data_IF_798408504069
#
_entry.id   IF_798408504069
#
_cell.length_a   1.000
_cell.length_b   1.000
_cell.length_c   1.000
_cell.angle_alpha   90.00
_cell.angle_beta   90.00
_cell.angle_gamma   90.00
#
_symmetry.space_group_name_H-M   'P 1'
#
loop_
_entity.id
_entity.type
_entity.pdbx_description
1 polymer ?
#
# COMPACT_ATOMS: atom_id res chain seq x y z
N UNK A 1 -29.53 0.88 -1.72
CA UNK A 1 -27.64 1.07 -2.02
C UNK A 1 -26.86 0.36 -3.14
N UNK A 2 -26.52 0.46 -4.21
CA UNK A 2 -25.88 -0.36 -4.97
C UNK A 2 -24.27 -0.09 -4.12
N UNK A 3 -23.77 -1.26 -4.45
CA UNK A 3 -21.95 -1.17 -3.83
C UNK A 3 -21.09 -1.31 -5.13
N UNK A 4 -20.24 -0.94 -4.88
CA UNK A 4 -19.29 -1.92 -6.29
C UNK A 4 -18.01 -1.84 -4.72
N UNK A 5 -17.54 -2.99 -4.59
CA UNK A 5 -16.33 -3.30 -4.00
C UNK A 5 -15.33 -3.77 -4.91
N UNK A 6 -14.00 -3.13 -4.59
CA UNK A 6 -12.73 -3.21 -5.08
C UNK A 6 -11.45 -3.09 -3.97
N UNK A 7 -11.13 -4.58 -3.81
CA UNK A 7 -9.88 -5.41 -3.29
C UNK A 7 -8.75 -4.18 -3.59
N UNK A 8 -8.44 -4.16 -2.47
CA UNK A 8 -7.09 -3.11 -1.85
C UNK A 8 -6.17 -4.31 -1.83
N UNK A 9 -4.83 -4.24 -1.69
CA UNK A 9 -4.06 -5.18 -1.85
C UNK A 9 -2.28 -4.70 -1.27
N UNK A 10 -2.60 -3.83 -0.16
CA UNK A 10 -1.62 -3.01 0.58
C UNK A 10 -0.39 -2.81 -0.62
N UNK A 11 0.82 -3.21 -0.11
CA UNK A 11 1.90 -3.14 -1.25
C UNK A 11 2.25 -3.92 -2.05
N UNK A 12 1.16 -5.00 -2.27
CA UNK A 12 1.41 -5.91 -3.07
C UNK A 12 0.77 -5.29 -4.90
N UNK A 13 0.09 -4.05 -4.93
CA UNK A 13 -0.27 -3.27 -6.09
C UNK A 13 1.18 -3.05 -6.55
N UNK A 14 2.32 -2.94 -5.63
CA UNK A 14 3.63 -2.77 -6.68
C UNK A 14 3.81 -3.86 -7.72
N UNK A 15 3.73 -5.09 -7.10
CA UNK A 15 4.54 -6.22 -7.92
C UNK A 15 3.59 -7.11 -8.94
N UNK A 16 1.75 -6.05 -8.96
CA UNK A 16 0.74 -6.29 -10.21
C UNK A 16 0.71 -5.36 -11.18
N UNK A 17 1.21 -5.30 -12.19
CA UNK A 17 1.11 -4.72 -13.20
C UNK A 17 0.17 -4.43 -13.90
N UNK A 18 -1.05 -5.54 -13.86
CA UNK A 18 -2.54 -5.38 -14.13
C UNK A 18 -3.60 -4.82 -13.52
N UNK A 19 -3.04 -4.69 -12.13
CA UNK A 19 -3.68 -4.01 -10.71
C UNK A 19 -2.95 -3.57 -9.62
N UNK A 20 -2.64 -2.33 -10.10
CA UNK A 20 -1.93 -0.99 -9.16
C UNK A 20 -2.38 -0.38 -9.24
N UNK A 21 -2.10 0.57 -8.17
CA UNK A 21 -2.96 1.94 -7.70
C UNK A 21 -3.79 2.97 -8.95
N UNK A 22 -3.26 2.86 -9.92
CA UNK A 22 -4.04 3.81 -10.83
C UNK A 22 -5.19 2.86 -11.48
N UNK A 23 -4.76 1.59 -11.59
CA UNK A 23 -6.61 0.98 -11.85
C UNK A 23 -6.89 1.07 -10.96
N UNK A 24 -6.93 0.62 -9.76
CA UNK A 24 -7.63 0.87 -8.39
C UNK A 24 -8.39 2.31 -8.47
N UNK A 25 -7.52 3.33 -8.50
CA UNK A 25 -8.01 4.63 -9.54
C UNK A 25 -9.10 4.63 -11.10
N UNK A 26 -8.89 4.23 -11.73
CA UNK A 26 -9.74 3.80 -12.77
C UNK A 26 -11.18 3.05 -12.81
N UNK A 27 -11.00 2.14 -11.92
CA UNK A 27 -11.82 1.42 -11.85
C UNK A 27 -13.00 1.98 -10.60
N UNK A 28 -12.47 2.71 -10.23
CA UNK A 28 -13.27 3.73 -8.66
C UNK A 28 -13.47 5.16 -9.62
N UNK A 29 -13.02 5.23 -10.72
CA UNK A 29 -13.42 6.45 -11.12
C UNK A 29 -14.88 6.05 -12.46
N UNK A 30 -14.81 5.08 -12.93
CA UNK A 30 -15.64 4.23 -13.53
C UNK A 30 -16.85 3.42 -13.69
N UNK A 31 -16.40 3.10 -11.87
CA UNK A 31 -17.61 3.41 -11.16
C UNK A 31 -18.36 4.21 -10.88
N UNK A 32 -18.27 5.38 -11.28
CA UNK A 32 -19.33 6.66 -11.20
C UNK A 32 -19.81 7.00 -9.73
N UNK A 33 -18.87 6.72 -8.32
CA UNK A 33 -19.60 6.83 -7.03
C UNK A 33 -20.42 8.13 -6.63
N UNK A 34 -21.37 7.89 -6.10
CA UNK A 34 -21.41 9.20 -5.19
C UNK A 34 -20.69 9.78 -4.20
N UNK A 35 -20.59 8.36 -3.72
CA UNK A 35 -19.12 8.82 -2.04
C UNK A 35 -17.69 7.20 -2.39
N UNK A 36 -17.22 7.63 -1.33
CA UNK A 36 -16.17 6.56 -1.78
C UNK A 36 -16.39 6.24 -0.19
N UNK A 37 -15.81 4.61 0.26
CA UNK A 37 -15.54 4.06 1.76
C UNK A 37 -14.50 3.17 1.67
N UNK A 38 -13.68 2.83 2.53
CA UNK A 38 -12.73 2.21 2.54
C UNK A 38 -12.82 1.58 4.21
N UNK A 39 -12.48 0.23 4.22
CA UNK A 39 -12.16 -0.85 5.66
C UNK A 39 -10.66 -0.55 6.13
N UNK A 40 -9.70 0.38 5.28
CA UNK A 40 -8.21 0.28 5.89
C UNK A 40 -7.92 1.64 6.65
N UNK A 41 -9.03 2.50 6.76
CA UNK A 41 -8.86 3.74 7.37
C UNK A 41 -10.06 4.12 8.81
N UNK A 42 -9.99 4.27 9.26
CA UNK A 42 -11.02 4.49 10.58
C UNK A 42 -11.50 5.91 10.52
N UNK A 43 -13.03 6.19 10.71
CA UNK A 43 -13.77 7.44 10.73
C UNK A 43 -12.59 8.44 11.03
N UNK A 44 -12.07 8.60 11.83
CA UNK A 44 -11.44 9.97 11.77
C UNK A 44 -10.09 9.66 11.42
N UNK A 45 -9.91 9.03 10.84
CA UNK A 45 -8.04 9.14 10.18
C UNK A 45 -8.05 9.96 8.37
N UNK A 46 -9.36 10.17 7.98
CA UNK A 46 -9.27 10.78 6.93
C UNK A 46 -8.88 12.67 7.08
N UNK A 47 -9.46 12.88 8.43
CA UNK A 47 -8.94 14.76 8.70
C UNK A 47 -7.65 14.71 9.00
N UNK A 48 -6.93 13.84 9.34
CA UNK A 48 -5.44 13.85 9.82
C UNK A 48 -4.29 13.17 9.05
N UNK A 49 -3.52 13.74 9.19
CA UNK A 49 -1.67 13.14 8.20
C UNK A 49 -1.96 11.37 8.23
N UNK A 50 -2.28 10.63 9.55
CA UNK A 50 -2.42 9.03 9.36
C UNK A 50 -3.30 8.37 7.93
N UNK A 51 -3.90 9.20 7.18
CA UNK A 51 -4.60 8.77 5.94
C UNK A 51 -3.37 8.39 4.77
N UNK A 52 -2.23 9.10 5.20
CA UNK A 52 -0.99 9.10 4.46
C UNK A 52 0.15 7.81 4.60
N UNK A 53 -0.37 7.41 6.32
CA UNK A 53 0.20 6.45 7.27
C UNK A 53 -0.98 4.75 6.94
N UNK A 54 -0.66 4.61 6.15
CA UNK A 54 -1.42 3.14 5.35
C UNK A 54 -0.61 2.68 4.35
N UNK A 55 -0.66 0.88 5.18
CA UNK A 55 -0.18 0.00 3.76
C UNK A 55 -0.96 0.11 2.44
N UNK A 56 -1.91 0.45 2.52
CA UNK A 56 -2.76 0.88 1.16
C UNK A 56 -2.94 1.39 0.43
N UNK A 57 -1.44 1.43 -0.28
CA UNK A 57 -0.93 2.30 -0.93
C UNK A 57 -1.64 2.91 -2.52
N UNK A 58 -2.58 2.48 -2.71
CA UNK A 58 -3.75 3.19 -3.61
C UNK A 58 -4.29 4.26 -3.14
N UNK A 59 -4.38 4.26 -1.48
CA UNK A 59 -5.18 5.09 -1.33
C UNK A 59 -4.93 6.66 -0.97
N UNK A 60 -3.62 6.85 -0.55
CA UNK A 60 -2.98 7.75 -0.33
C UNK A 60 -2.41 8.26 -1.82
N UNK A 61 -1.80 7.77 -2.77
CA UNK A 61 -1.00 7.99 -3.30
C UNK A 61 -1.68 8.49 -5.13
N UNK A 62 -3.48 7.83 -5.12
CA UNK A 62 -4.48 8.01 -6.21
C UNK A 62 -5.59 8.60 -5.81
N UNK A 63 -6.35 7.72 -5.37
CA UNK A 63 -7.73 7.53 -4.75
C UNK A 63 -7.81 8.63 -3.97
N UNK A 64 -7.48 9.11 -2.85
CA UNK A 64 -7.96 10.06 -2.11
C UNK A 64 -7.41 11.45 -2.36
N UNK A 65 -6.39 11.63 -3.12
CA UNK A 65 -6.37 12.96 -4.41
C UNK A 65 -6.99 12.87 -5.13
N UNK A 66 -7.43 12.08 -5.72
CA UNK A 66 -8.87 12.29 -6.86
C UNK A 66 -9.75 12.58 -6.24
N UNK A 67 -10.37 12.12 -5.10
CA UNK A 67 -11.45 12.38 -4.21
C UNK A 67 -11.84 13.72 -3.67
N UNK A 68 -10.59 13.86 -3.18
CA UNK A 68 -10.45 15.33 -3.48
C UNK A 68 -10.36 16.50 -4.07
N UNK A 69 -10.00 16.28 -5.17
CA UNK A 69 -9.84 17.06 -6.23
C UNK A 69 -11.40 17.35 -6.88
N UNK A 70 -12.06 16.02 -6.65
CA UNK A 70 -13.52 15.98 -7.03
C UNK A 70 -14.87 16.49 -6.06
N UNK A 71 -14.20 16.90 -5.21
CA UNK A 71 -15.05 16.84 -3.38
C UNK A 71 -16.22 15.43 -3.15
N UNK A 72 -15.84 14.65 -3.52
CA UNK A 72 -16.37 13.08 -3.08
C UNK A 72 -16.35 13.12 -1.54
N UNK A 73 -17.05 12.91 -1.00
CA UNK A 73 -17.09 12.25 0.54
C UNK A 73 -16.81 11.22 0.26
N UNK A 74 -15.23 10.75 1.21
CA UNK A 74 -15.01 9.71 1.61
C UNK A 74 -15.44 9.72 3.02
N UNK A 75 -15.29 8.50 3.08
CA UNK A 75 -15.49 7.52 4.63
C UNK A 75 -14.54 6.72 4.97
N UNK A 76 -13.88 6.58 6.24
CA UNK A 76 -13.31 5.41 6.51
C UNK A 76 -14.04 4.79 7.77
N UNK A 77 -14.20 3.40 7.24
CA UNK A 77 -15.15 2.48 8.07
C UNK A 77 -14.38 1.62 9.23
N UNK A 78 -13.09 1.43 9.04
CA UNK A 78 -12.17 0.41 9.86
C UNK A 78 -12.55 0.17 11.15
N UNK A 79 -12.50 -0.79 11.80
CA UNK A 79 -12.37 -1.44 12.78
C UNK A 79 -11.21 -2.06 13.35
N UNK A 80 -10.57 -1.31 14.24
CA UNK A 80 -9.12 -1.96 14.58
C UNK A 80 -9.71 -2.62 15.72
N UNK A 81 -8.47 -3.71 15.71
CA UNK A 81 -8.74 -4.74 16.86
C UNK A 81 -8.81 -4.19 18.35
N UNK A 82 -9.22 -4.49 18.91
CA UNK A 82 -9.54 -4.10 20.47
C UNK A 82 -8.16 -4.38 21.13
N UNK A 83 -7.07 -5.42 20.73
CA UNK A 83 -5.93 -5.35 20.94
C UNK A 83 -4.98 -6.27 19.88
N UNK A 84 -4.30 -4.82 19.60
CA UNK A 84 -3.25 -5.34 18.23
C UNK A 84 -2.08 -6.41 18.76
N UNK A 85 -2.02 -6.60 19.30
CA UNK A 85 -0.83 -7.82 19.60
C UNK A 85 -1.81 -9.18 20.08
N UNK A 86 -3.30 -9.32 20.36
CA UNK A 86 -4.13 -10.23 20.42
C UNK A 86 -3.76 -11.66 19.47
N UNK A 87 -3.89 -11.64 18.20
CA UNK A 87 -3.44 -12.29 17.53
C UNK A 87 -2.08 -13.47 17.67
N UNK A 88 -1.11 -12.51 17.82
CA UNK A 88 0.53 -12.46 18.23
C UNK A 88 0.32 -13.67 19.35
N UNK A 89 -0.16 -12.83 20.63
CA UNK A 89 0.03 -13.57 21.92
C UNK A 89 -1.14 -14.81 21.94
N UNK A 90 -2.15 -15.29 20.85
CA UNK A 90 -2.98 -16.49 21.08
C UNK A 90 -1.92 -17.27 20.03
N UNK A 91 -1.34 -17.13 19.22
CA UNK A 91 -0.27 -18.10 18.65
C UNK A 91 0.49 -18.91 19.22
N UNK A 92 1.28 -17.35 20.20
CA UNK A 92 2.21 -17.75 20.93
C UNK A 92 1.71 -18.66 22.65
N UNK A 93 0.45 -18.30 22.91
CA UNK A 93 -0.15 -19.64 24.24
C UNK A 93 -0.70 -20.62 23.64
N UNK A 94 -1.52 -20.97 22.44
CA UNK A 94 -1.48 -22.01 21.31
C UNK A 94 -0.30 -23.21 21.43
N UNK A 95 0.72 -22.07 20.19
CA UNK A 95 1.88 -22.98 20.38
C UNK A 95 2.74 -24.09 21.98
N UNK A 96 2.20 -23.84 23.02
CA UNK A 96 2.70 -24.66 24.14
C UNK A 96 1.88 -25.87 24.32
N UNK A 97 0.70 -26.02 23.38
CA UNK A 97 -0.15 -27.30 23.56
C UNK A 97 0.07 -28.11 22.26
N UNK A 98 0.51 -29.55 22.28
CA UNK A 98 0.41 -30.47 21.03
C UNK A 98 -0.91 -30.22 20.05
N UNK A 99 -1.98 -30.50 20.94
CA UNK A 99 -3.50 -30.09 19.83
C UNK A 99 -3.55 -28.55 19.54
N UNK A 100 -2.86 -27.54 20.24
CA UNK A 100 -2.67 -26.35 19.67
C UNK A 100 -1.53 -26.47 18.24
N UNK A 101 -0.42 -26.60 18.65
CA UNK A 101 0.79 -27.07 17.38
C UNK A 101 -0.11 -27.67 15.97
N UNK A 102 -0.85 -28.23 16.56
CA UNK A 102 -1.53 -29.37 14.98
C UNK A 102 -2.36 -28.09 14.20
N UNK A 103 -3.16 -27.82 15.43
CA UNK A 103 -3.95 -26.60 14.32
C UNK A 103 -3.41 -25.44 14.01
N UNK A 104 -2.49 -24.89 14.57
CA UNK A 104 -1.20 -23.88 14.02
C UNK A 104 -0.86 -24.31 12.89
N UNK A 105 -0.04 -25.71 12.16
CA UNK A 105 0.29 -26.35 11.52
C UNK A 105 -0.99 -25.90 9.88
N UNK A 106 -2.15 -26.63 10.65
CA UNK A 106 -3.26 -26.83 9.88
C UNK A 106 -3.51 -25.57 8.85
N UNK A 107 -3.83 -23.85 10.01
CA UNK A 107 -3.56 -22.56 9.44
C UNK A 107 -2.24 -22.16 8.72
N UNK A 108 -1.34 -22.55 9.08
CA UNK A 108 0.14 -22.44 8.26
C UNK A 108 -0.17 -22.82 6.80
N UNK A 109 -0.48 -24.04 6.81
CA UNK A 109 -0.30 -25.11 5.49
C UNK A 109 -1.58 -24.34 4.77
N UNK A 110 -2.75 -23.99 5.15
CA UNK A 110 -3.72 -23.06 4.34
C UNK A 110 -2.98 -21.69 3.63
N UNK A 111 -2.16 -20.91 4.43
CA UNK A 111 -1.71 -19.83 4.01
C UNK A 111 -0.47 -20.24 2.99
N UNK A 112 0.51 -21.08 3.14
CA UNK A 112 0.98 -21.13 2.08
C UNK A 112 0.57 -21.95 0.67
N UNK A 113 -0.26 -21.98 0.62
CA UNK A 113 -1.73 -22.04 -1.01
C UNK A 113 -1.99 -21.02 -1.41
N UNK A 114 -2.40 -20.09 -0.27
CA UNK A 114 -2.36 -18.72 -0.77
C UNK A 114 -1.34 -17.77 -1.60
N UNK A 115 -0.25 -18.02 -0.47
CA UNK A 115 1.27 -17.37 -0.92
C UNK A 115 1.56 -17.63 -2.39
N UNK A 116 0.94 -18.93 -2.79
CA UNK A 116 1.66 -19.19 -4.16
C UNK A 116 1.32 -18.50 -5.29
N UNK A 117 -0.43 -18.34 -4.74
CA UNK A 117 -1.58 -17.50 -5.47
C UNK A 117 -0.90 -15.73 -6.05
N UNK A 118 -0.49 -15.00 -4.68
CA UNK A 118 0.06 -13.89 -4.31
C UNK A 118 1.32 -13.69 -4.96
N UNK A 119 2.10 -14.95 -5.18
CA UNK A 119 3.62 -14.84 -6.43
C UNK A 119 3.60 -14.48 -7.51
N UNK A 120 2.58 -14.51 -8.05
CA UNK A 120 2.03 -14.69 -9.57
C UNK A 120 1.37 -13.08 -10.39
N UNK A 121 1.28 -12.07 -11.17
CA UNK A 121 0.75 -11.07 -11.62
C UNK A 121 -0.44 -11.43 -11.09
N UNK A 122 -1.38 -10.74 -10.40
CA UNK A 122 -2.86 -10.90 -10.55
C UNK A 122 -3.28 -9.99 -11.43
N UNK A 123 -4.42 -9.98 -11.87
CA UNK A 123 -5.60 -8.88 -12.11
C UNK A 123 -6.72 -8.92 -11.58
N UNK A 124 -7.98 -8.14 -11.82
CA UNK A 124 -9.23 -7.95 -10.80
C UNK A 124 -9.99 -9.05 -10.95
N UNK A 125 -9.71 -9.53 -12.31
CA UNK A 125 -10.49 -11.09 -12.63
C UNK A 125 -10.11 -12.21 -12.27
N UNK A 126 -8.46 -12.40 -12.01
CA UNK A 126 -7.91 -13.44 -11.31
C UNK A 126 -7.95 -13.14 -9.38
N UNK A 127 -8.14 -12.12 -9.23
CA UNK A 127 -8.52 -12.00 -7.83
C UNK A 127 -9.69 -12.14 -7.19
N UNK A 128 -10.36 -11.93 -8.23
CA UNK A 128 -12.05 -12.37 -8.15
C UNK A 128 -12.12 -14.07 -8.23
N UNK A 129 -11.60 -14.42 -9.28
CA UNK A 129 -11.90 -15.83 -9.52
C UNK A 129 -10.81 -16.94 -8.74
N UNK A 130 -9.83 -16.12 -8.76
CA UNK A 130 -8.92 -17.61 -7.81
C UNK A 130 -8.37 -17.14 -6.45
N UNK A 131 -8.16 -15.88 -5.94
CA UNK A 131 -7.88 -15.48 -5.03
C UNK A 131 -8.97 -15.74 -3.80
N UNK A 132 -9.88 -14.73 -4.24
CA UNK A 132 -11.07 -14.62 -3.23
C UNK A 132 -11.99 -16.04 -2.50
N UNK A 133 -12.28 -16.76 -3.47
CA UNK A 133 -12.17 -18.42 -2.78
C UNK A 133 -11.65 -18.81 -2.12
N UNK A 134 -9.89 -18.72 -2.07
CA UNK A 134 -8.81 -19.26 -1.62
C UNK A 134 -8.70 -18.65 0.00
N UNK A 135 -8.89 -17.51 -0.33
CA UNK A 135 -8.84 -16.20 1.29
C UNK A 135 -10.08 -16.66 1.99
N UNK A 136 -11.36 -16.77 1.23
CA UNK A 136 -12.64 -16.95 1.92
C UNK A 136 -12.18 -18.03 2.83
N UNK A 137 -11.97 -19.27 2.29
CA UNK A 137 -11.66 -20.72 2.73
C UNK A 137 -10.95 -20.80 3.58
N UNK A 138 -9.62 -19.71 3.66
CA UNK A 138 -8.68 -19.67 5.14
C UNK A 138 -8.89 -19.05 5.89
N UNK A 139 -9.72 -17.77 5.31
CA UNK A 139 -10.50 -17.21 6.89
C UNK A 139 -11.44 -17.73 7.73
N UNK A 140 -12.53 -18.21 7.43
CA UNK A 140 -13.47 -19.55 7.33
C UNK A 140 -12.67 -20.88 7.83
N UNK A 141 -11.29 -21.24 7.80
CA UNK A 141 -10.91 -22.46 8.32
C UNK A 141 -10.07 -21.77 9.98
N UNK A 142 -9.57 -20.78 9.69
CA UNK A 142 -9.33 -20.16 11.20
C UNK A 142 -10.47 -19.95 11.99
N UNK A 143 -11.62 -19.48 11.71
CA UNK A 143 -12.62 -19.22 12.04
C UNK A 143 -13.36 -20.43 13.28
N UNK A 144 -13.42 -21.55 12.67
CA UNK A 144 -13.40 -22.95 12.78
C UNK A 144 -12.49 -23.54 14.09
N UNK A 145 -10.86 -23.04 13.61
CA UNK A 145 -10.22 -23.31 14.23
C UNK A 145 -10.18 -22.93 15.91
N UNK A 146 -10.11 -21.61 15.42
CA UNK A 146 -9.74 -20.46 16.46
C UNK A 146 -10.91 -19.61 17.00
N UNK A 147 -11.86 -20.02 16.89
CA UNK A 147 -13.44 -18.99 17.00
C UNK A 147 -13.52 -17.57 16.69
N UNK A 148 -14.37 -16.79 16.51
CA UNK A 148 -14.23 -15.42 16.32
C UNK A 148 -13.64 -14.43 17.41
N UNK A 149 -12.31 -14.37 17.67
CA UNK A 149 -11.55 -14.02 19.11
C UNK A 149 -10.28 -13.77 18.59
N UNK A 150 -9.21 -13.66 19.63
CA UNK A 150 -8.05 -13.26 19.81
C UNK A 150 -7.44 -13.77 18.29
N UNK A 151 -7.46 -14.83 18.22
CA UNK A 151 -6.79 -15.79 17.03
C UNK A 151 -7.06 -15.29 15.51
N UNK A 152 -8.13 -14.87 15.57
CA UNK A 152 -8.60 -14.34 14.36
C UNK A 152 -8.52 -13.04 14.19
N UNK A 153 -8.11 -11.92 15.34
CA UNK A 153 -8.60 -10.37 15.79
C UNK A 153 -10.07 -10.55 15.30
N UNK A 154 -11.19 -11.10 16.01
CA UNK A 154 -12.54 -10.71 15.48
C UNK A 154 -12.33 -9.98 14.53
N UNK A 155 -11.64 -11.05 13.59
CA UNK A 155 -12.63 -10.22 11.80
C UNK A 155 -13.83 -10.38 11.76
N UNK A 156 -14.56 -11.09 11.93
CA UNK A 156 -15.74 -11.41 11.49
C UNK A 156 -16.65 -10.42 11.99
N UNK A 157 -16.83 -10.05 13.22
CA UNK A 157 -17.11 -8.79 14.32
C UNK A 157 -17.12 -7.66 13.84
N UNK A 158 -15.53 -7.50 13.64
CA UNK A 158 -15.06 -6.12 12.93
C UNK A 158 -15.83 -5.76 11.62
N UNK A 159 -15.75 -6.92 10.91
CA UNK A 159 -16.22 -6.35 9.66
C UNK A 159 -17.79 -6.54 9.77
N UNK A 160 -18.53 -6.87 10.69
CA UNK A 160 -20.17 -6.99 10.69
C UNK A 160 -20.34 -5.24 10.88
N UNK A 161 -19.33 -5.03 11.95
CA UNK A 161 -19.52 -3.18 12.37
C UNK A 161 -19.37 -2.57 11.02
N UNK A 162 -18.21 -2.51 10.43
CA UNK A 162 -17.69 -2.10 9.07
C UNK A 162 -18.80 -1.77 8.03
N UNK A 163 -19.91 -2.96 7.65
CA UNK A 163 -21.08 -2.97 7.07
C UNK A 163 -22.03 -2.63 7.80
N UNK A 164 -22.04 -2.65 8.93
CA UNK A 164 -23.33 -1.65 9.49
C UNK A 164 -23.34 -0.11 9.06
N UNK A 165 -21.92 -0.08 9.18
CA UNK A 165 -21.28 1.48 9.25
C UNK A 165 -21.76 2.17 7.77
N UNK A 166 -21.49 1.25 6.61
CA UNK A 166 -21.71 1.44 5.51
C UNK A 166 -22.91 1.24 4.95
N UNK A 167 -24.06 0.83 5.63
CA UNK A 167 -25.17 0.70 5.47
C UNK A 167 -25.90 1.99 5.82
N UNK A 168 -25.88 2.79 6.55
CA UNK A 168 -26.25 3.60 6.96
C UNK A 168 -25.46 4.67 6.58
N UNK A 169 -24.89 4.90 5.41
CA UNK A 169 -24.39 6.06 4.38
C UNK A 169 -25.77 6.49 3.62
N UNK A 170 -25.93 7.83 3.48
CA UNK A 170 -26.94 8.77 2.88
C UNK A 170 -26.80 7.95 1.41
N UNK A 171 -26.00 8.06 0.87
CA UNK A 171 -25.18 7.86 -0.64
C UNK A 171 -25.76 6.67 -1.53
N UNK A 172 -26.87 6.52 -2.47
CA UNK A 172 -27.13 5.71 -3.59
C UNK A 172 -25.92 4.82 -4.32
N UNK A 173 -25.50 5.52 -4.66
CA UNK A 173 -23.81 4.72 -5.36
C UNK A 173 -22.47 4.76 -4.51
N UNK A 174 -22.47 3.50 -4.15
CA UNK A 174 -20.83 3.65 -3.38
C UNK A 174 -19.70 3.16 -3.76
N UNK A 175 -18.98 3.52 -4.08
CA UNK A 175 -17.70 2.56 -4.20
C UNK A 175 -16.78 2.39 -3.07
N UNK A 176 -16.42 0.63 -2.65
CA UNK A 176 -16.23 0.54 -1.39
C UNK A 176 -14.52 -0.26 -1.55
N UNK A 177 -13.69 0.80 -1.12
CA UNK A 177 -12.09 0.16 -0.96
C UNK A 177 -12.23 -0.37 0.08
N UNK A 178 -11.53 -1.83 -0.11
CA UNK A 178 -11.77 -2.99 1.11
C UNK A 178 -10.41 -3.96 0.93
N UNK A 179 -9.77 -3.64 2.20
CA UNK A 179 -8.42 -4.45 2.28
C UNK A 179 -8.96 -6.30 2.38
N UNK A 180 -7.93 -6.63 1.87
CA UNK A 180 -8.35 -7.52 0.95
C UNK A 180 -9.00 -8.70 2.08
N UNK A 181 -8.47 -9.18 2.83
CA UNK A 181 -8.86 -9.65 4.43
C UNK A 181 -10.54 -9.44 5.07
N UNK A 182 -10.73 -8.42 4.43
CA UNK A 182 -11.82 -7.99 5.02
C UNK A 182 -13.04 -8.23 4.12
N UNK A 183 -12.79 -8.54 2.78
CA UNK A 183 -13.61 -8.73 1.64
C UNK A 183 -14.62 -9.76 1.68
N UNK A 184 -13.85 -10.92 2.35
CA UNK A 184 -14.98 -12.62 2.05
C UNK A 184 -16.73 -12.26 3.39
N UNK A 185 -16.01 -12.08 4.58
CA UNK A 185 -16.93 -11.59 5.41
C UNK A 185 -17.84 -10.13 5.13
N UNK A 186 -16.92 -9.11 4.31
CA UNK A 186 -17.73 -8.06 3.98
C UNK A 186 -18.57 -8.24 2.82
N UNK A 187 -18.35 -9.31 2.07
CA UNK A 187 -19.23 -9.99 1.38
C UNK A 187 -20.46 -10.42 1.58
N UNK A 188 -20.06 -11.51 3.15
CA UNK A 188 -21.03 -11.97 3.52
C UNK A 188 -22.31 -11.40 4.46
N UNK A 189 -21.60 -9.88 5.14
CA UNK A 189 -22.27 -9.12 6.14
C UNK A 189 -23.56 -8.54 4.95
N UNK A 190 -23.26 -7.83 3.51
CA UNK A 190 -23.87 -7.12 3.08
C UNK A 190 -24.77 -8.04 2.02
N UNK A 191 -24.53 -8.98 2.12
CA UNK A 191 -25.99 -10.12 1.24
C UNK A 191 -27.47 -10.08 1.41
N UNK A 192 -27.70 -9.87 0.34
CA UNK A 192 -29.14 -9.80 0.55
C UNK A 192 -29.42 -8.50 1.07
N UNK A 193 -28.96 -7.45 1.29
CA UNK A 193 -28.76 -6.55 2.33
C UNK A 193 -28.39 -4.71 1.89
N UNK A 194 -27.65 -4.78 0.26
CA UNK A 194 -27.27 -4.30 0.07
C UNK A 194 -27.20 -4.55 -1.97
N UNK A 195 -27.51 -3.72 -3.05
CA UNK A 195 -26.83 -4.38 -4.39
C UNK A 195 -25.77 -4.12 -4.75
N UNK A 196 -25.17 -5.54 -5.06
CA UNK A 196 -23.52 -5.01 -5.07
C UNK A 196 -23.43 -5.96 -6.56
N UNK A 197 -22.88 -4.77 -7.45
CA UNK A 197 -22.49 -4.12 -8.13
C UNK A 197 -21.17 -5.27 -8.56
N UNK A 198 -20.99 -5.48 -9.89
CA UNK A 198 -19.79 -6.44 -10.18
C UNK A 198 -18.80 -4.84 -10.66
N UNK A 199 -17.78 -5.22 -10.18
CA UNK A 199 -16.85 -4.24 -10.80
C UNK A 199 -16.39 -3.64 -12.23
N UNK A 200 -16.39 -2.69 -12.66
CA UNK A 200 -16.49 -2.32 -14.03
C UNK A 200 -15.53 -3.17 -14.53
N UNK A 201 -15.29 -3.27 -16.01
CA UNK A 201 -14.35 -3.98 -16.78
C UNK A 201 -13.55 -2.52 -17.34
N UNK A 202 -12.46 -2.68 -17.23
CA UNK A 202 -11.51 -1.40 -17.75
C UNK A 202 -10.22 -2.08 -18.63
N UNK A 203 -9.53 -1.46 -19.90
CA UNK A 203 -8.43 -1.55 -20.29
C UNK A 203 -7.33 -1.40 -19.39
N UNK A 204 -5.97 -1.45 -19.58
CA UNK A 204 -4.74 -0.69 -18.48
C UNK A 204 -4.61 0.23 -19.87
N UNK A 205 -4.92 1.44 -18.76
CA UNK A 205 -4.24 3.07 -19.87
C UNK A 205 -2.83 3.11 -19.38
N UNK A 206 -2.30 4.20 -20.35
CA UNK A 206 -1.16 4.52 -20.22
C UNK A 206 -0.64 4.96 -18.87
N UNK A 207 -1.48 5.87 -18.05
CA UNK A 207 -1.21 5.98 -16.97
C UNK A 207 -0.94 4.92 -16.08
N UNK A 208 -1.56 3.53 -16.16
CA UNK A 208 -1.70 2.11 -15.33
C UNK A 208 -0.31 1.77 -15.67
N UNK A 209 -0.20 1.72 -17.20
CA UNK A 209 1.65 0.74 -17.63
C UNK A 209 2.49 1.94 -17.05
N UNK A 210 2.50 3.30 -17.05
CA UNK A 210 3.46 3.72 -16.61
C UNK A 210 3.84 3.99 -14.82
N UNK A 211 3.06 3.77 -14.21
CA UNK A 211 2.92 3.23 -12.66
C UNK A 211 3.54 1.91 -12.77
N UNK A 212 2.89 1.24 -13.61
CA UNK A 212 3.57 -0.05 -13.42
C UNK A 212 5.23 -0.16 -13.37
N UNK A 213 5.50 0.02 -14.29
CA UNK A 213 7.23 0.86 -14.79
C UNK A 213 7.95 1.23 -13.06
N UNK A 214 7.40 2.39 -12.87
CA UNK A 214 7.62 3.01 -11.14
C UNK A 214 7.92 2.32 -10.37
N UNK A 215 6.47 1.25 -10.38
CA UNK A 215 6.62 0.42 -9.46
C UNK A 215 7.81 -0.66 -9.47
N UNK A 216 7.73 -1.17 -10.56
CA UNK A 216 9.29 -2.10 -11.16
C UNK A 216 10.41 -1.24 -10.33
N UNK A 217 10.37 -0.27 -10.86
CA UNK A 217 11.56 0.13 -10.37
C UNK A 217 11.76 0.93 -9.07
N UNK A 218 10.71 0.98 -8.45
CA UNK A 218 10.86 1.30 -7.03
C UNK A 218 11.30 -0.13 -6.44
N UNK A 219 10.97 -1.12 -6.53
CA UNK A 219 11.08 -2.79 -6.16
C UNK A 219 12.51 -2.52 -6.39
N UNK A 220 13.49 -1.90 -7.29
CA UNK A 220 14.61 -2.43 -7.51
C UNK A 220 15.39 -3.93 -7.54
N UNK A 221 14.18 -4.19 -8.41
CA UNK A 221 14.75 -6.30 -8.87
C UNK A 221 15.22 -6.43 -10.03
N UNK A 222 15.39 -5.11 -10.92
CA UNK A 222 16.00 -5.52 -12.60
C UNK A 222 17.20 -6.07 -11.88
N UNK A 223 17.74 -6.77 -12.87
CA UNK A 223 19.01 -7.60 -12.77
C UNK A 223 20.05 -6.96 -13.61
N UNK A 224 19.51 -6.25 -14.97
CA UNK A 224 19.65 -5.22 -16.22
C UNK A 224 19.16 -4.34 -15.84
N UNK A 225 19.87 -2.88 -15.44
CA UNK A 225 18.79 -1.92 -15.21
C UNK A 225 18.90 -1.01 -16.49
N UNK A 226 19.35 -1.30 -18.03
CA UNK A 226 19.88 -0.74 -18.96
C UNK A 226 18.79 -0.38 -19.81
N UNK A 227 17.53 -1.42 -19.67
CA UNK A 227 16.16 -1.08 -20.55
C UNK A 227 15.16 0.03 -19.51
N UNK A 228 15.31 -0.81 -18.18
CA UNK A 228 14.75 0.38 -17.43
C UNK A 228 15.05 1.57 -17.55
N UNK A 229 16.12 2.05 -16.88
CA UNK A 229 16.86 3.18 -16.86
C UNK A 229 16.40 4.16 -18.49
N UNK A 230 16.43 3.45 -19.38
CA UNK A 230 16.13 4.13 -20.77
C UNK A 230 14.24 4.28 -20.94
N UNK A 231 13.65 3.34 -19.80
CA UNK A 231 12.44 3.77 -20.11
C UNK A 231 11.97 4.89 -19.15
N UNK A 232 12.84 4.43 -18.04
CA UNK A 232 12.62 5.90 -16.74
C UNK A 232 12.93 7.40 -17.80
N UNK A 233 13.62 7.61 -18.43
CA UNK A 233 14.00 8.99 -18.86
C UNK A 233 13.04 9.17 -19.95
N UNK A 234 12.47 8.35 -20.57
CA UNK A 234 11.07 8.98 -21.52
C UNK A 234 10.18 9.15 -20.17
N UNK A 235 10.04 9.27 -19.33
CA UNK A 235 9.08 9.72 -18.10
C UNK A 235 9.65 11.21 -17.45
N UNK A 236 8.85 12.37 -17.77
CA UNK A 236 8.92 13.33 -17.54
C UNK A 236 8.69 14.12 -15.74
N UNK A 237 8.45 13.14 -14.96
CA UNK A 237 8.39 13.11 -13.86
C UNK A 237 9.35 13.04 -12.75
N UNK A 238 9.37 13.38 -11.41
CA UNK A 238 10.21 13.58 -10.62
C UNK A 238 10.43 12.13 -10.15
N UNK A 239 9.56 11.44 -9.49
CA UNK A 239 9.43 10.12 -9.19
C UNK A 239 10.52 9.44 -10.38
N UNK A 240 10.33 9.47 -11.53
CA UNK A 240 11.27 8.56 -12.66
C UNK A 240 12.39 8.97 -12.27
N UNK A 241 12.91 10.45 -12.49
CA UNK A 241 14.67 10.75 -12.26
C UNK A 241 14.43 9.94 -10.71
N UNK A 242 14.06 10.45 -9.23
CA UNK A 242 14.12 9.26 -8.14
C UNK A 242 14.70 8.04 -8.37
N UNK A 243 14.23 7.25 -9.09
CA UNK A 243 13.79 5.72 -9.25
C UNK A 243 15.49 5.65 -10.37
N UNK A 244 15.15 6.49 -11.27
CA UNK A 244 16.84 6.57 -12.08
C UNK A 244 17.90 6.74 -11.28
N UNK A 245 17.81 7.61 -10.41
CA UNK A 245 19.16 8.12 -9.49
C UNK A 245 19.31 6.88 -8.80
N UNK A 246 18.14 6.38 -7.85
CA UNK A 246 18.43 4.70 -7.01
C UNK A 246 19.06 3.77 -7.54
N UNK A 247 18.73 3.62 -8.85
CA UNK A 247 19.08 2.42 -9.92
C UNK A 247 20.56 2.47 -10.10
N UNK A 248 21.22 3.86 -10.57
CA UNK A 248 22.63 4.50 -10.99
C UNK A 248 23.45 4.03 -9.47
N UNK A 249 22.61 4.64 -8.58
CA UNK A 249 23.34 4.48 -7.02
C UNK A 249 23.84 3.10 -6.43
N UNK A 250 22.80 2.18 -6.84
CA UNK A 250 22.87 0.65 -6.85
C UNK A 250 23.66 -0.01 -7.29
N UNK A 251 24.49 0.35 -9.12
CA UNK A 251 25.26 -0.45 -9.56
C UNK A 251 26.63 1.03 -9.49
N UNK A 252 26.83 1.66 -8.45
CA UNK A 252 27.92 2.14 -8.27
C UNK A 252 27.97 3.67 -9.16
N UNK A 253 27.23 4.25 -9.86
CA UNK A 253 27.08 5.53 -10.31
C UNK A 253 26.80 6.69 -9.21
N UNK A 254 27.47 6.63 -8.28
CA UNK A 254 27.03 7.99 -6.83
C UNK A 254 26.64 9.28 -7.65
N UNK A 255 27.62 9.55 -7.92
CA UNK A 255 27.79 10.66 -8.96
C UNK A 255 26.77 11.40 -9.67
N UNK A 256 26.44 10.29 -10.29
CA UNK A 256 25.58 10.63 -11.83
C UNK A 256 24.02 10.96 -10.93
N UNK A 257 24.29 9.78 -9.67
CA UNK A 257 22.90 9.86 -8.96
C UNK A 257 22.62 11.06 -8.46
N UNK A 258 23.49 11.59 -7.69
CA UNK A 258 23.62 13.18 -6.92
C UNK A 258 23.24 14.20 -7.91
N UNK A 259 23.84 13.95 -8.85
CA UNK A 259 23.26 15.31 -10.30
C UNK A 259 21.96 14.98 -10.30
N UNK A 260 21.31 13.85 -10.87
CA UNK A 260 19.99 14.09 -11.15
C UNK A 260 19.00 13.92 -9.79
N UNK A 261 19.19 13.87 -8.95
CA UNK A 261 18.55 14.08 -7.46
C UNK A 261 18.77 15.86 -7.27
N UNK A 262 19.63 15.75 -7.88
CA UNK A 262 19.83 17.63 -7.52
C UNK A 262 18.84 18.50 -8.56
N UNK A 263 18.78 18.11 -9.65
CA UNK A 263 17.94 18.11 -10.78
C UNK A 263 17.10 17.85 -10.00
N UNK A 264 16.15 16.85 -9.74
CA UNK A 264 14.41 16.52 -9.37
C UNK A 264 13.99 17.36 -8.04
N UNK A 265 15.40 17.57 -7.50
CA UNK A 265 14.44 18.63 -5.76
C UNK A 265 14.29 19.76 -6.55
N UNK A 266 14.43 20.14 -7.27
CA UNK A 266 13.96 21.90 -8.08
C UNK A 266 12.88 22.04 -8.53
N UNK A 267 11.93 20.10 -9.22
CA UNK A 267 10.76 20.47 -10.03
C UNK A 267 9.64 20.37 -9.36
N UNK A 268 8.08 20.61 -9.64
CA UNK A 268 7.31 20.16 -8.88
C UNK A 268 7.76 18.54 -8.04
N UNK A 269 8.03 18.31 -6.73
CA UNK A 269 7.81 16.72 -6.36
C UNK A 269 6.85 16.71 -5.53
N UNK A 270 5.57 17.22 -5.20
CA UNK A 270 4.61 17.23 -3.76
C UNK A 270 3.92 15.99 -4.49
N UNK A 271 4.03 15.68 -5.56
CA UNK A 271 3.09 13.67 -5.53
C UNK A 271 4.24 13.13 -6.38
N UNK A 272 4.00 11.80 -5.89
CA UNK A 272 3.36 10.69 -4.96
C UNK A 272 3.80 12.05 -3.33
N UNK A 273 2.66 11.91 -2.56
CA UNK A 273 2.95 12.16 -1.43
C UNK A 273 4.33 11.93 -0.64
N UNK A 274 4.83 11.20 -0.94
CA UNK A 274 5.57 9.84 -0.52
C UNK A 274 7.25 10.82 -1.09
N UNK A 275 7.28 11.34 -1.95
CA UNK A 275 8.58 11.29 -2.50
C UNK A 275 9.63 12.29 -2.22
N UNK A 276 8.92 13.78 -1.63
CA UNK A 276 9.73 14.57 -0.78
C UNK A 276 10.73 13.74 0.58
N UNK A 277 9.57 12.97 1.30
CA UNK A 277 10.57 12.53 2.14
C UNK A 277 12.03 11.44 2.33
N UNK A 278 11.35 10.64 0.98
CA UNK A 278 12.96 9.61 0.37
C UNK A 278 13.55 10.31 -0.64
N UNK A 279 13.31 11.95 -1.13
CA UNK A 279 14.05 12.45 -2.25
C UNK A 279 15.15 13.14 -1.59
N UNK A 280 14.76 13.85 -0.33
CA UNK A 280 15.45 14.43 0.39
C UNK A 280 16.76 13.61 1.59
N UNK A 281 15.97 12.46 1.81
CA UNK A 281 16.82 12.06 2.54
C UNK A 281 18.03 10.53 1.65
N UNK A 282 17.96 10.77 0.70
CA UNK A 282 18.23 9.98 -0.54
C UNK A 282 19.60 11.07 -0.93
N UNK A 283 19.13 12.13 -0.82
CA UNK A 283 20.16 13.06 -0.89
C UNK A 283 21.08 13.73 -0.02
N UNK A 284 20.82 13.80 1.36
CA UNK A 284 21.51 13.82 2.44
C UNK A 284 22.59 12.47 2.29
N UNK A 285 22.28 11.82 1.71
CA UNK A 285 23.04 10.06 1.81
C UNK A 285 24.26 10.80 0.99
N UNK A 286 23.84 10.82 -0.45
CA UNK A 286 24.66 11.36 -1.23
C UNK A 286 25.68 12.35 -1.64
N UNK A 287 25.12 13.29 -0.38
CA UNK A 287 26.02 14.48 0.23
C UNK A 287 26.92 13.91 1.06
N UNK A 288 26.76 13.45 1.83
CA UNK A 288 27.89 12.58 2.89
C UNK A 288 28.51 12.01 1.80
N UNK A 289 28.41 10.84 0.99
CA UNK A 289 29.52 10.10 0.39
C UNK A 289 30.17 11.36 -0.41
N UNK A 290 30.05 11.82 -0.77
CA UNK A 290 30.41 13.01 -2.12
C UNK A 290 31.61 14.05 -0.67
N UNK A 291 31.38 13.92 0.52
CA UNK A 291 31.95 14.69 1.37
C UNK A 291 31.69 16.13 1.72
N UNK A 292 29.97 16.86 1.40
CA UNK A 292 29.53 17.40 1.49
C UNK A 292 29.10 17.61 2.35
N UNK A 293 29.08 17.44 3.35
CA UNK A 293 28.43 17.37 5.08
C UNK A 293 27.18 18.35 5.06
N UNK A 294 28.01 19.63 4.87
CA UNK A 294 26.88 21.03 5.27
C UNK A 294 25.47 20.68 4.16
N UNK A 295 25.30 20.61 3.02
CA UNK A 295 24.44 19.90 2.63
C UNK A 295 23.84 18.96 2.94
N UNK A 296 24.53 17.68 3.21
CA UNK A 296 24.25 16.56 3.71
C UNK A 296 22.94 16.82 4.96
N UNK A 297 23.21 17.65 6.28
CA UNK A 297 23.02 17.81 7.25
C UNK A 297 21.28 18.91 7.31
N UNK A 298 21.26 19.62 5.80
CA UNK A 298 20.50 20.75 5.23
C UNK A 298 19.02 19.86 4.93
N UNK A 299 19.91 18.98 4.15
CA UNK A 299 18.75 18.20 3.43
C UNK A 299 18.02 17.04 4.62
N UNK A 300 18.80 16.22 5.47
CA UNK A 300 18.10 15.23 6.67
C UNK A 300 16.99 16.57 7.41
N UNK A 301 17.94 17.57 7.82
CA UNK A 301 16.62 18.60 8.11
C UNK A 301 15.51 18.76 7.41
N UNK A 302 15.53 19.40 6.28
CA UNK A 302 14.70 18.89 5.46
C UNK A 302 13.60 18.14 5.64
N UNK A 303 13.59 16.72 5.59
CA UNK A 303 13.06 15.91 6.07
C UNK A 303 11.86 16.54 6.95
N UNK A 304 12.96 16.64 8.31
CA UNK A 304 12.11 16.65 9.46
C UNK A 304 11.15 17.74 9.46
N UNK A 305 11.31 18.87 8.61
CA UNK A 305 10.38 19.77 8.58
C UNK A 305 9.31 19.68 7.61
N UNK A 306 9.13 18.29 6.94
CA UNK A 306 8.45 18.28 5.87
C UNK A 306 6.97 17.99 7.12
N UNK A 307 5.43 18.75 6.37
CA UNK A 307 4.22 18.49 7.02
C UNK A 307 3.74 16.44 7.35
N UNK A 308 4.22 16.00 6.16
CA UNK A 308 4.69 14.35 6.16
C UNK A 308 5.77 13.77 5.88
N UNK A 309 5.90 12.68 6.29
CA UNK A 309 7.31 12.01 5.80
C UNK A 309 7.18 10.67 6.07
N UNK A 310 7.73 9.58 5.23
CA UNK A 310 7.39 8.06 5.40
C UNK A 310 8.04 7.76 6.72
N UNK A 311 8.28 6.93 7.16
CA UNK A 311 8.84 6.11 8.41
C UNK A 311 10.60 6.13 8.04
N UNK A 312 10.66 5.13 7.31
CA UNK A 312 12.17 5.20 6.37
C UNK A 312 12.96 6.18 6.62
N UNK A 313 12.15 7.16 5.68
CA UNK A 313 12.94 8.23 5.51
C UNK A 313 13.62 9.21 6.52
N UNK A 314 12.32 9.30 7.65
CA UNK A 314 12.55 9.96 9.04
C UNK A 314 13.13 9.45 9.87
N UNK A 315 13.46 7.86 9.40
CA UNK A 315 14.60 7.54 10.22
C UNK A 315 16.41 7.07 9.49
N UNK A 316 16.35 7.58 8.30
CA UNK A 316 17.48 7.92 7.91
C UNK A 316 17.51 8.81 7.85
N UNK A 317 17.00 10.22 7.64
CA UNK A 317 17.54 11.80 8.28
C UNK A 317 17.59 11.88 9.64
N UNK A 318 17.12 10.97 10.44
CA UNK A 318 17.82 11.17 11.84
C UNK A 318 19.11 10.16 12.25
N UNK A 319 18.95 8.95 11.65
CA UNK A 319 20.74 8.54 11.70
C UNK A 319 21.66 9.52 10.82
N UNK A 320 21.20 9.99 9.39
CA UNK A 320 22.48 10.84 8.85
C UNK A 320 22.30 11.93 9.45
N UNK A 321 21.86 12.71 10.76
CA UNK A 321 22.37 13.81 11.40
C UNK A 321 22.87 13.56 12.57
N UNK A 322 23.24 12.22 13.05
CA UNK A 322 23.58 11.55 13.87
C UNK A 322 25.09 11.27 13.35
N UNK A 323 25.34 10.81 12.15
CA UNK A 323 26.52 10.69 11.52
C UNK A 323 26.57 10.57 10.06
N UNK A 324 27.63 10.83 9.33
CA UNK A 324 27.56 10.86 8.46
C UNK A 324 27.36 9.30 7.68
N UNK A 325 26.85 9.47 6.79
CA UNK A 325 26.32 8.03 5.77
C UNK A 325 27.92 7.62 5.12
N UNK A 326 27.94 6.62 5.34
CA UNK A 326 29.53 6.14 4.66
C UNK A 326 29.46 4.61 3.84
N UNK A 327 27.69 4.64 3.10
CA UNK A 327 27.86 2.96 2.29
C UNK A 327 27.63 1.65 2.62
N UNK A 328 28.18 1.52 4.42
CA UNK A 328 28.21 0.42 4.67
C UNK A 328 26.83 -0.46 5.05
N UNK A 329 25.62 0.57 5.07
CA UNK A 329 24.33 0.12 5.46
C UNK A 329 23.22 0.40 4.23
N UNK A 330 22.56 -0.50 4.30
CA UNK A 330 21.36 -1.01 3.36
C UNK A 330 21.19 -0.51 1.89
N UNK A 331 21.49 -1.12 1.16
CA UNK A 331 20.71 -1.60 0.05
C UNK A 331 19.66 -2.70 0.37
N UNK A 332 18.71 -2.57 1.17
CA UNK A 332 17.57 -2.72 1.15
C UNK A 332 16.47 -2.23 1.67
#
# INVERSE_FOLDING_TARGET
>A
MRLTLLPLLAALHLRYPSYNAVSVLELTAASAPEALATTALAPDSLSTPARQDTPEIALPMTVIPWAVGRRLPVYGLAEPPADPNAEADFRHYLARYPAGQARLREVDAALDDLRATLNTALTLARITAELLPRLAAYHHLRERLFEDGPGTGWLRARVAVMAQRLLTLPQQRVTVLVCLDHLPFLHEALAGRADLAAPPEITASDAARERSLLDYAFLGEAPDPTSLLAQLREIRSPEARYHEANLLLAHGHAAEALELLEVASRGDFSRPYFLPGYLLARLGQLYDLAGQRDKAVKAYRAVRALAWAPAEALLAAQEGLQSPFSGATSAR
#
